data_IF_920890573663
#
_entry.id   IF_920890573663
#
_cell.length_a   1.000
_cell.length_b   1.000
_cell.length_c   1.000
_cell.angle_alpha   90.00
_cell.angle_beta   90.00
_cell.angle_gamma   90.00
#
_symmetry.space_group_name_H-M   'P 1'
#
loop_
_entity.id
_entity.type
_entity.pdbx_description
1 polymer ?
#
# COMPACT_ATOMS: atom_id res chain seq x y z
N UNK A 1 -18.53 -8.91 -8.26
CA UNK A 1 -19.29 -9.89 -7.62
C UNK A 1 -20.81 -9.90 -7.68
N UNK A 2 -21.42 -8.75 -6.79
CA UNK A 2 -22.68 -8.05 -6.49
C UNK A 2 -23.20 -8.05 -8.06
N UNK A 3 -23.06 -7.80 -8.94
CA UNK A 3 -23.04 -7.55 -10.28
C UNK A 3 -23.70 -8.68 -10.57
N UNK A 4 -23.23 -9.74 -10.65
CA UNK A 4 -23.39 -10.83 -11.44
C UNK A 4 -24.28 -11.95 -10.45
N UNK A 5 -24.27 -11.51 -9.10
CA UNK A 5 -25.64 -11.92 -8.26
C UNK A 5 -26.53 -11.30 -8.40
N UNK A 6 -26.66 -10.13 -8.62
CA UNK A 6 -27.97 -9.32 -9.35
C UNK A 6 -28.70 -9.99 -10.59
N UNK A 7 -28.29 -11.24 -11.18
CA UNK A 7 -29.19 -11.68 -12.38
C UNK A 7 -29.93 -12.79 -11.36
N UNK A 8 -29.11 -13.08 -10.45
CA UNK A 8 -30.03 -14.57 -9.87
C UNK A 8 -31.32 -13.78 -9.58
N UNK A 9 -32.45 -14.96 -9.46
CA UNK A 9 -33.69 -15.32 -8.77
C UNK A 9 -33.71 -14.32 -7.74
N UNK A 10 -33.12 -15.33 -6.86
CA UNK A 10 -32.93 -14.77 -5.48
C UNK A 10 -30.97 -14.77 -4.81
N UNK A 11 -31.17 -13.55 -4.02
CA UNK A 11 -29.23 -13.82 -3.58
C UNK A 11 -29.76 -13.89 -1.95
N UNK A 12 -29.05 -14.90 -0.93
CA UNK A 12 -28.62 -15.09 0.03
C UNK A 12 -27.05 -14.89 0.48
N UNK A 13 -26.98 -14.48 1.85
CA UNK A 13 -26.17 -14.51 3.00
C UNK A 13 -25.87 -14.84 3.95
N UNK A 14 -24.90 -15.32 4.35
CA UNK A 14 -24.78 -15.54 6.04
C UNK A 14 -24.83 -14.48 6.46
N UNK A 15 -25.04 -14.64 8.24
CA UNK A 15 -25.32 -13.60 8.98
C UNK A 15 -23.80 -12.79 9.26
N UNK A 16 -22.69 -13.55 8.91
CA UNK A 16 -21.31 -12.98 9.04
C UNK A 16 -20.85 -12.17 7.12
N UNK A 17 -21.89 -12.69 6.43
CA UNK A 17 -21.55 -12.04 5.27
C UNK A 17 -21.22 -10.39 5.30
N UNK A 18 -20.81 -10.10 4.36
CA UNK A 18 -20.87 -8.17 3.63
C UNK A 18 -21.18 -8.35 2.27
N UNK A 19 -22.39 -7.71 2.30
CA UNK A 19 -23.19 -7.34 0.54
C UNK A 19 -22.75 -5.89 0.81
N UNK A 20 -22.87 -5.40 -1.18
CA UNK A 20 -22.88 -4.29 -1.19
C UNK A 20 -21.76 -4.08 -2.41
N UNK A 21 -21.04 -3.15 -1.99
CA UNK A 21 -19.79 -2.57 -2.75
C UNK A 21 -20.40 -2.67 -4.31
N UNK A 22 -21.27 -1.99 -4.48
CA UNK A 22 -21.86 -1.47 -5.81
C UNK A 22 -21.41 -0.19 -6.15
N UNK A 23 -20.67 -0.22 -6.91
CA UNK A 23 -20.27 1.35 -7.28
C UNK A 23 -18.53 0.77 -8.12
N UNK A 24 -17.99 1.90 -8.61
CA UNK A 24 -16.58 1.36 -9.76
C UNK A 24 -15.94 2.62 -9.20
N UNK A 25 -14.47 2.23 -9.11
CA UNK A 25 -13.00 3.16 -8.49
C UNK A 25 -12.07 2.85 -9.22
N UNK A 26 -11.55 3.66 -9.50
CA UNK A 26 -9.76 3.52 -10.34
C UNK A 26 -9.09 4.14 -9.55
N UNK A 27 -8.02 3.44 -8.20
CA UNK A 27 -7.08 4.63 -7.87
C UNK A 27 -6.13 4.97 -8.84
N UNK A 28 -5.29 5.85 -8.39
CA UNK A 28 -4.26 6.49 -9.33
C UNK A 28 -3.11 7.14 -8.72
N UNK A 29 -1.98 6.77 -7.77
CA UNK A 29 -1.16 7.35 -7.59
C UNK A 29 -0.10 8.20 -8.65
N UNK A 30 -0.19 9.65 -8.14
CA UNK A 30 1.22 10.41 -8.88
C UNK A 30 2.00 10.20 -7.96
N UNK A 31 3.02 9.80 -8.70
CA UNK A 31 4.54 10.13 -8.59
C UNK A 31 5.61 10.60 -9.07
N UNK A 32 5.18 11.68 -9.48
CA UNK A 32 5.77 12.55 -10.37
C UNK A 32 6.53 13.83 -9.39
N UNK A 33 6.32 14.25 -8.09
CA UNK A 33 6.99 14.52 -6.96
C UNK A 33 8.16 13.22 -6.02
N UNK A 34 8.12 12.07 -6.64
CA UNK A 34 8.95 10.82 -6.48
C UNK A 34 10.00 10.97 -6.93
N UNK A 35 9.74 10.96 -8.54
CA UNK A 35 10.94 10.93 -9.49
C UNK A 35 12.01 12.28 -9.56
N UNK A 36 10.84 13.35 -9.61
CA UNK A 36 11.29 14.69 -9.02
C UNK A 36 12.56 14.71 -8.15
N UNK A 37 11.57 14.21 -7.18
CA UNK A 37 13.18 14.15 -5.57
C UNK A 37 14.17 12.80 -6.07
N UNK A 38 14.01 12.00 -7.09
CA UNK A 38 15.07 11.07 -6.80
C UNK A 38 16.13 11.37 -8.73
N UNK A 39 15.88 13.03 -8.64
CA UNK A 39 16.45 13.53 -10.02
C UNK A 39 16.09 12.97 -11.58
N UNK A 40 14.62 12.32 -11.82
CA UNK A 40 14.62 11.93 -12.54
C UNK A 40 13.29 12.59 -13.47
N UNK A 41 13.43 12.79 -14.46
CA UNK A 41 12.87 13.23 -15.46
C UNK A 41 12.08 12.31 -16.82
N UNK A 42 10.62 12.29 -16.47
CA UNK A 42 9.92 11.12 -17.47
C UNK A 42 9.64 12.02 -18.70
N UNK A 43 10.02 11.13 -19.77
CA UNK A 43 9.53 12.37 -21.08
C UNK A 43 8.63 11.57 -21.52
N UNK A 44 7.53 11.36 -22.62
CA UNK A 44 6.69 10.33 -22.72
C UNK A 44 6.49 10.73 -24.31
N UNK A 45 7.19 9.53 -25.30
CA UNK A 45 6.67 9.54 -26.86
C UNK A 45 5.85 8.77 -27.15
N UNK A 46 4.55 9.06 -27.20
CA UNK A 46 3.51 8.32 -28.11
C UNK A 46 2.55 8.70 -29.08
N UNK A 47 2.15 7.95 -29.62
CA UNK A 47 0.86 7.98 -30.91
C UNK A 47 0.20 8.37 -30.23
N UNK A 48 -0.54 9.32 -30.29
CA UNK A 48 -2.29 9.26 -29.53
C UNK A 48 -2.39 10.49 -28.66
N UNK A 49 -3.63 11.27 -28.32
CA UNK A 49 -3.31 12.16 -27.57
C UNK A 49 -3.78 11.10 -25.60
N UNK A 50 -4.19 9.89 -25.75
CA UNK A 50 -4.37 9.45 -24.40
C UNK A 50 -3.20 8.32 -24.44
N UNK A 51 -3.05 8.02 -25.02
CA UNK A 51 -1.74 7.59 -24.97
C UNK A 51 -0.68 7.16 -24.48
N UNK A 52 0.08 7.14 -22.79
CA UNK A 52 0.84 7.10 -22.09
C UNK A 52 0.01 7.81 -20.99
N UNK A 53 -1.16 7.90 -20.70
CA UNK A 53 -1.94 7.85 -19.79
C UNK A 53 -1.43 7.23 -18.66
N UNK A 54 -1.49 7.65 -17.54
CA UNK A 54 -1.05 6.78 -15.65
C UNK A 54 0.57 6.42 -16.34
N UNK A 55 1.38 7.08 -16.86
CA UNK A 55 2.27 6.81 -16.75
C UNK A 55 3.12 6.86 -15.46
N UNK A 56 3.90 6.55 -14.79
CA UNK A 56 5.05 6.59 -13.51
C UNK A 56 5.52 8.10 -13.95
N UNK A 57 5.67 8.38 -13.12
CA UNK A 57 6.56 10.27 -13.12
C UNK A 57 5.96 11.38 -13.77
N UNK A 58 4.89 10.94 -14.55
CA UNK A 58 3.97 11.95 -15.15
C UNK A 58 2.71 12.17 -14.78
N UNK A 59 2.23 13.87 -14.50
CA UNK A 59 0.96 14.30 -14.23
C UNK A 59 -0.41 14.09 -15.00
N UNK A 60 -1.48 13.39 -14.53
CA UNK A 60 -2.75 13.11 -15.63
C UNK A 60 -3.09 14.80 -16.29
N UNK A 61 -3.03 14.87 -16.97
CA UNK A 61 -3.95 15.62 -17.59
C UNK A 61 -5.37 16.17 -17.58
N UNK A 62 -5.85 17.16 -17.52
CA UNK A 62 -7.04 17.54 -17.40
C UNK A 62 -8.19 16.20 -18.55
N UNK A 63 -8.18 16.39 -19.71
CA UNK A 63 -8.16 15.73 -20.91
C UNK A 63 -8.61 13.92 -20.46
N UNK A 64 -7.16 13.82 -19.95
CA UNK A 64 -7.28 12.53 -19.37
C UNK A 64 -7.84 12.12 -17.88
N UNK A 65 -7.79 13.28 -17.25
CA UNK A 65 -8.80 13.06 -16.31
C UNK A 65 -10.78 12.49 -16.84
N UNK A 66 -11.03 13.85 -17.24
CA UNK A 66 -11.74 13.76 -17.52
C UNK A 66 -12.41 12.51 -18.15
N UNK A 67 -11.63 11.46 -19.59
CA UNK A 67 -11.62 10.38 -19.86
C UNK A 67 -12.21 9.20 -19.01
N UNK A 68 -10.92 9.55 -18.05
CA UNK A 68 -11.51 8.41 -16.83
C UNK A 68 -12.90 8.85 -15.88
N UNK A 69 -12.88 9.47 -15.69
CA UNK A 69 -13.84 10.11 -14.90
C UNK A 69 -15.48 9.96 -15.97
N UNK A 70 -15.42 9.97 -16.78
CA UNK A 70 -16.20 9.35 -17.79
C UNK A 70 -17.01 8.35 -18.27
N UNK A 71 -15.48 7.11 -17.65
CA UNK A 71 -15.92 6.06 -18.03
C UNK A 71 -15.86 5.13 -16.88
N UNK A 72 -15.81 5.94 -15.80
CA UNK A 72 -15.93 5.68 -14.20
C UNK A 72 -17.54 5.69 -14.55
N UNK A 73 -18.33 6.75 -14.32
CA UNK A 73 -19.44 7.07 -14.30
C UNK A 73 -20.31 6.41 -15.15
N UNK A 74 -20.12 5.96 -16.38
CA UNK A 74 -20.56 4.87 -17.76
C UNK A 74 -20.95 3.77 -16.91
N UNK A 75 -19.83 2.81 -16.82
CA UNK A 75 -19.35 1.93 -15.99
C UNK A 75 -20.61 1.54 -14.54
N UNK A 76 -20.55 2.63 -13.59
CA UNK A 76 -21.14 2.86 -12.36
C UNK A 76 -22.66 2.94 -13.16
N UNK A 77 -23.44 3.49 -14.07
CA UNK A 77 -24.61 3.52 -14.21
C UNK A 77 -24.79 2.35 -14.85
N UNK A 78 -24.34 1.18 -15.62
CA UNK A 78 -24.64 0.16 -15.77
C UNK A 78 -24.85 -0.77 -14.59
N UNK A 79 -23.72 -0.54 -13.98
CA UNK A 79 -23.69 -1.36 -12.78
C UNK A 79 -25.14 -1.59 -12.33
N UNK A 80 -25.52 0.11 -11.76
CA UNK A 80 -26.79 0.40 -11.19
C UNK A 80 -28.26 -0.05 -12.22
N UNK A 81 -28.31 0.13 -13.13
CA UNK A 81 -28.84 -0.26 -14.04
C UNK A 81 -29.39 -2.23 -13.78
N UNK A 82 -28.43 -2.55 -13.85
CA UNK A 82 -28.58 -4.05 -14.19
C UNK A 82 -29.20 -4.54 -12.51
N UNK A 83 -28.53 -4.11 -11.68
CA UNK A 83 -28.80 -4.15 -10.24
C UNK A 83 -30.36 -4.47 -10.12
N UNK A 84 -31.09 -3.40 -10.50
CA UNK A 84 -32.27 -3.01 -10.49
C UNK A 84 -32.73 -4.01 -12.07
N UNK A 85 -32.62 -4.28 -12.67
CA UNK A 85 -32.91 -4.82 -13.72
C UNK A 85 -33.91 -6.20 -13.06
N UNK A 86 -33.87 -6.57 -12.55
CA UNK A 86 -34.71 -7.53 -11.87
C UNK A 86 -35.74 -6.99 -11.04
N UNK A 87 -36.40 -5.84 -10.93
CA UNK A 87 -37.24 -4.92 -9.92
C UNK A 87 -37.24 -5.08 -8.57
N UNK A 88 -36.12 -5.63 -8.06
CA UNK A 88 -35.64 -5.41 -6.45
C UNK A 88 -35.75 -4.01 -6.43
N UNK A 89 -36.25 -3.50 -5.27
CA UNK A 89 -36.27 -2.65 -4.60
C UNK A 89 -35.46 -1.71 -3.80
N UNK A 90 -33.92 -1.06 -4.67
CA UNK A 90 -32.59 -1.67 -3.77
C UNK A 90 -32.94 -0.06 -3.79
N UNK A 91 -32.65 1.22 -2.57
CA UNK A 91 -33.06 2.51 -2.43
C UNK A 91 -31.05 3.25 -3.16
N UNK A 92 -31.14 3.95 -3.85
CA UNK A 92 -30.00 4.28 -4.62
C UNK A 92 -29.21 4.22 -3.70
N UNK A 93 -28.78 5.15 -1.95
CA UNK A 93 -28.30 5.42 -0.98
C UNK A 93 -27.54 4.42 -0.96
N UNK A 94 -28.31 3.07 -1.10
CA UNK A 94 -27.51 1.88 -0.71
C UNK A 94 -26.19 1.36 -2.23
N UNK A 95 -26.24 2.04 -3.29
CA UNK A 95 -25.70 1.81 -4.23
C UNK A 95 -24.57 2.67 -4.62
N UNK A 96 -23.65 3.53 -3.85
CA UNK A 96 -22.98 4.96 -3.24
C UNK A 96 -21.66 3.76 -3.37
N UNK A 97 -21.13 2.50 -3.30
CA UNK A 97 -20.02 1.70 -2.98
C UNK A 97 -19.73 1.30 -1.33
N UNK A 98 -20.27 1.33 -0.89
CA UNK A 98 -20.87 1.16 0.65
C UNK A 98 -20.90 -0.77 0.83
N UNK A 99 -20.76 -1.21 1.58
CA UNK A 99 -21.09 -2.44 2.32
C UNK A 99 -21.70 -2.95 3.23
N UNK A 100 -22.47 -3.37 3.53
CA UNK A 100 -23.46 -4.25 4.79
C UNK A 100 -22.95 -5.14 5.30
N UNK A 101 -23.27 -5.53 6.78
CA UNK A 101 -23.71 -6.27 7.39
C UNK A 101 -24.89 -7.18 6.30
N UNK A 102 -25.03 -8.65 6.69
CA UNK A 102 -25.66 -9.32 6.09
C UNK A 102 -27.29 -9.23 6.62
N UNK A 103 -27.73 -8.59 8.01
CA UNK A 103 -28.82 -7.88 8.26
C UNK A 103 -29.35 -6.77 7.89
N UNK A 104 -28.26 -6.00 7.50
CA UNK A 104 -28.89 -4.38 6.59
C UNK A 104 -28.87 -4.67 5.18
N UNK A 105 -28.39 -5.60 4.65
CA UNK A 105 -28.60 -5.74 3.09
C UNK A 105 -29.73 -6.60 3.08
N UNK A 106 -30.34 -7.40 3.91
CA UNK A 106 -31.76 -7.67 4.56
C UNK A 106 -32.59 -6.35 4.28
N UNK A 107 -32.47 -5.64 5.07
CA UNK A 107 -33.32 -4.16 4.86
C UNK A 107 -33.23 -3.42 3.83
N UNK A 108 -32.14 -3.28 3.24
CA UNK A 108 -31.93 -2.69 1.57
C UNK A 108 -32.51 -3.53 0.69
N UNK A 109 -33.06 -4.53 0.49
CA UNK A 109 -33.35 -5.51 -0.37
C UNK A 109 -32.05 -5.87 -1.10
N UNK A 110 -30.68 -5.87 -0.62
CA UNK A 110 -29.75 -6.33 -1.09
C UNK A 110 -29.61 -7.98 -1.08
N UNK A 111 -30.11 -8.54 -0.11
CA UNK A 111 -29.91 -9.87 0.31
C UNK A 111 -30.82 -10.84 1.05
N UNK A 112 -31.38 -12.08 0.87
CA UNK A 112 -31.87 -12.76 2.38
C UNK A 112 -30.63 -12.97 2.77
N UNK A 113 -31.13 -13.33 4.16
CA UNK A 113 -30.49 -14.25 4.88
C UNK A 113 -30.49 -15.57 5.20
N UNK A 114 -29.97 -16.43 5.52
CA UNK A 114 -29.90 -17.92 5.60
C UNK A 114 -28.35 -18.26 6.60
N UNK A 115 -28.79 -19.32 7.43
CA UNK A 115 -27.54 -19.96 7.87
C UNK A 115 -26.54 -20.55 7.35
N UNK A 116 -26.97 -21.64 6.02
CA UNK A 116 -26.24 -22.09 5.51
C UNK A 116 -26.17 -22.24 4.02
N UNK A 117 -25.09 -23.08 3.76
CA UNK A 117 -25.88 -23.31 1.81
C UNK A 117 -26.82 -24.15 1.51
N UNK A 118 -26.99 -25.43 2.27
CA UNK A 118 -27.70 -26.38 2.46
C UNK A 118 -29.54 -25.90 2.79
N UNK A 119 -29.18 -24.80 3.50
CA UNK A 119 -30.87 -24.54 3.47
C UNK A 119 -31.38 -23.35 2.60
N UNK A 120 -30.35 -22.89 1.94
CA UNK A 120 -30.64 -22.15 0.42
C UNK A 120 -30.70 -23.50 -0.24
N UNK A 121 -30.05 -24.26 -0.87
CA UNK A 121 -30.68 -25.66 -1.39
C UNK A 121 -31.97 -26.43 -1.07
N UNK A 122 -32.43 -26.30 0.19
CA UNK A 122 -33.23 -26.85 0.80
C UNK A 122 -34.64 -26.22 0.38
N UNK A 123 -34.55 -24.55 0.17
CA UNK A 123 -35.51 -23.83 -0.36
C UNK A 123 -35.74 -23.60 -1.70
N UNK A 124 -34.47 -23.52 -2.41
CA UNK A 124 -34.68 -23.85 -3.87
C UNK A 124 -35.42 -25.52 -4.48
N UNK A 125 -35.07 -26.13 -3.11
CA UNK A 125 -35.71 -27.58 -3.66
C UNK A 125 -37.63 -28.04 -3.65
N UNK A 126 -37.67 -27.19 -2.71
CA UNK A 126 -39.53 -26.94 -1.84
C UNK A 126 -40.19 -25.68 -3.20
N UNK A 127 -39.53 -24.51 -3.88
CA UNK A 127 -39.96 -23.60 -4.61
C UNK A 127 -39.78 -24.34 -5.95
N UNK A 128 -38.96 -25.23 -6.17
CA UNK A 128 -39.01 -26.28 -7.52
C UNK A 128 -40.61 -27.18 -7.10
N UNK A 129 -40.91 -27.81 -6.01
CA UNK A 129 -41.91 -28.58 -5.87
C UNK A 129 -43.07 -27.81 -5.64
N UNK A 130 -42.95 -26.95 -5.27
CA UNK A 130 -44.27 -26.35 -5.15
C UNK A 130 -44.68 -25.89 -6.99
N UNK A 131 -44.41 -26.00 -7.95
CA UNK A 131 -44.10 -25.37 -9.71
C UNK A 131 -44.51 -26.90 -10.20
N UNK A 132 -44.73 -28.12 -9.70
CA UNK A 132 -45.52 -29.55 -10.27
C UNK A 132 -46.39 -28.83 -10.39
N UNK A 133 -46.49 -28.70 -11.70
CA UNK A 133 -48.52 -28.46 -12.89
C UNK A 133 -49.24 -29.85 -12.54
N UNK A 134 -50.26 -29.75 -11.26
CA UNK A 134 -50.92 -31.20 -10.83
C UNK A 134 -52.29 -30.87 -12.03
N UNK A 135 -51.85 -31.01 -13.14
CA UNK A 135 -52.49 -31.29 -14.85
C UNK A 135 -53.08 -32.98 -14.12
N UNK A 136 -54.35 -32.86 -13.64
CA UNK A 136 -54.88 -34.03 -12.73
C UNK A 136 -54.79 -35.50 -13.96
N UNK A 137 -53.84 -36.06 -13.35
CA UNK A 137 -53.41 -37.39 -14.07
C UNK A 137 -54.69 -38.17 -13.38
N UNK A 138 -55.22 -38.72 -13.99
CA UNK A 138 -56.08 -39.82 -14.01
C UNK A 138 -55.76 -41.32 -13.28
N UNK A 139 -55.97 -41.69 -12.30
CA UNK A 139 -55.84 -42.67 -11.28
C UNK A 139 -54.93 -43.58 -12.01
N UNK A 140 -53.84 -43.69 -11.72
CA UNK A 140 -53.20 -44.82 -11.93
C UNK A 140 -53.48 -45.98 -10.78
N UNK A 141 -53.22 -47.26 -10.85
CA UNK A 141 -53.95 -48.20 -10.28
C UNK A 141 -52.84 -48.49 -9.28
N UNK A 142 -53.10 -48.55 -8.31
CA UNK A 142 -52.45 -48.37 -6.94
C UNK A 142 -51.13 -50.02 -7.73
N UNK A 143 -49.67 -49.54 -7.32
CA UNK A 143 -48.90 -50.55 -7.59
C UNK A 143 -49.06 -51.81 -6.91
N UNK A 144 -48.53 -53.02 -6.86
CA UNK A 144 -48.56 -54.21 -6.49
C UNK A 144 -47.73 -53.77 -5.66
N UNK A 145 -47.78 -54.63 -4.08
CA UNK A 145 -47.19 -55.04 -2.62
C UNK A 145 -45.44 -55.11 -3.18
N UNK A 146 -45.56 -56.16 -4.27
CA UNK A 146 -43.88 -56.44 -4.80
C UNK A 146 -43.50 -55.14 -5.56
N UNK A 147 -44.35 -54.66 -6.22
CA UNK A 147 -43.86 -53.27 -7.02
C UNK A 147 -43.13 -52.57 -6.14
N UNK A 148 -44.08 -52.05 -4.78
CA UNK A 148 -43.57 -51.01 -3.73
C UNK A 148 -41.86 -51.66 -3.08
N UNK A 149 -41.95 -53.31 -2.73
CA UNK A 149 -41.07 -53.73 -2.22
C UNK A 149 -39.67 -53.67 -3.34
N UNK A 150 -39.56 -53.72 -4.55
CA UNK A 150 -38.51 -53.79 -5.14
C UNK A 150 -38.11 -52.00 -5.39
N UNK A 151 -39.39 -51.02 -5.18
CA UNK A 151 -39.11 -49.73 -5.65
C UNK A 151 -38.15 -48.94 -4.19
N UNK A 152 -39.00 -49.87 -2.73
CA UNK A 152 -38.24 -49.33 -1.87
C UNK A 152 -36.69 -49.98 -1.35
N UNK A 153 -36.11 -51.68 -1.46
CA UNK A 153 -35.32 -52.24 -1.75
C UNK A 153 -34.00 -51.00 -2.63
N UNK A 154 -34.42 -50.89 -3.48
CA UNK A 154 -33.77 -50.10 -4.65
C UNK A 154 -33.92 -48.49 -4.17
N UNK A 155 -34.06 -47.78 -3.29
CA UNK A 155 -33.92 -47.14 -2.72
C UNK A 155 -32.65 -47.26 -1.50
N UNK A 156 -33.38 -48.18 -0.64
CA UNK A 156 -32.71 -48.66 0.30
C UNK A 156 -30.82 -49.15 0.10
N UNK A 157 -30.45 -49.70 -1.36
CA UNK A 157 -29.08 -49.61 -1.64
C UNK A 157 -28.65 -48.06 -2.53
N UNK A 158 -29.87 -47.30 -2.83
CA UNK A 158 -29.21 -45.68 -3.49
C UNK A 158 -28.84 -44.99 -1.92
N UNK A 159 -29.46 -44.51 -1.10
CA UNK A 159 -29.38 -44.35 0.13
C UNK A 159 -27.84 -44.74 1.14
N UNK A 160 -27.45 -46.31 0.74
CA UNK A 160 -26.58 -46.81 1.58
C UNK A 160 -24.81 -46.24 0.01
N UNK A 161 -25.15 -46.14 -0.54
CA UNK A 161 -24.43 -45.69 -1.70
C UNK A 161 -23.83 -43.81 -1.69
N UNK A 162 -24.78 -43.26 -1.48
CA UNK A 162 -24.86 -41.81 -1.09
C UNK A 162 -24.34 -41.60 0.52
N UNK A 163 -24.66 -42.74 1.48
CA UNK A 163 -24.22 -43.26 3.10
C UNK A 163 -22.74 -42.66 2.95
N UNK A 164 -22.08 -43.85 2.06
CA UNK A 164 -20.83 -44.07 2.03
C UNK A 164 -19.77 -43.17 1.11
N UNK A 165 -20.89 -42.22 0.26
CA UNK A 165 -19.59 -41.40 -0.29
C UNK A 165 -19.95 -40.24 0.41
N UNK A 166 -20.81 -39.72 1.33
CA UNK A 166 -20.57 -38.75 2.31
C UNK A 166 -19.41 -39.19 3.36
N UNK A 167 -19.42 -40.29 3.95
CA UNK A 167 -18.51 -40.69 4.88
C UNK A 167 -16.98 -40.75 4.35
N UNK A 168 -16.97 -40.95 2.54
CA UNK A 168 -15.22 -41.02 2.50
C UNK A 168 -15.41 -39.42 1.89
N UNK A 169 -15.83 -38.16 1.63
CA UNK A 169 -15.95 -36.93 1.56
C UNK A 169 -15.78 -36.41 2.91
N UNK A 170 -16.35 -37.11 3.49
CA UNK A 170 -15.81 -36.19 5.44
C UNK A 170 -14.39 -36.44 5.77
N UNK A 171 -13.97 -38.01 5.33
CA UNK A 171 -12.79 -38.27 5.55
C UNK A 171 -11.60 -37.45 4.97
N UNK A 172 -12.08 -37.17 3.98
CA UNK A 172 -10.87 -35.98 2.61
C UNK A 172 -10.68 -35.11 3.32
N UNK A 173 -12.02 -35.02 3.96
CA UNK A 173 -12.41 -33.08 4.36
C UNK A 173 -11.29 -33.11 5.77
N UNK A 174 -11.24 -33.57 6.61
CA UNK A 174 -10.74 -34.34 7.95
C UNK A 174 -9.28 -34.09 7.29
N UNK A 175 -8.74 -34.67 6.85
CA UNK A 175 -7.45 -34.76 6.13
C UNK A 175 -6.94 -33.32 5.49
N UNK A 176 -7.65 -32.77 4.48
CA UNK A 176 -7.43 -31.09 4.27
C UNK A 176 -7.57 -30.80 5.35
N UNK A 177 -8.38 -30.20 6.58
CA UNK A 177 -7.90 -29.32 8.01
C UNK A 177 -6.55 -29.98 8.12
N UNK A 178 -6.50 -31.06 8.69
CA UNK A 178 -5.33 -31.06 9.22
C UNK A 178 -4.02 -30.72 8.70
N UNK A 179 -4.24 -30.91 7.13
CA UNK A 179 -2.72 -30.67 6.32
C UNK A 179 -3.10 -29.18 6.65
N UNK A 180 -4.23 -28.30 6.29
CA UNK A 180 -4.08 -26.43 6.46
C UNK A 180 -3.59 -26.60 7.94
N UNK A 181 -3.84 -26.87 8.49
CA UNK A 181 -3.34 -26.80 10.25
C UNK A 181 -1.84 -27.09 10.34
N UNK A 182 -1.60 -27.98 9.36
CA UNK A 182 0.25 -28.29 9.76
C UNK A 182 0.73 -27.16 8.99
N UNK A 183 0.36 -26.51 7.70
CA UNK A 183 0.89 -25.93 6.54
C UNK A 183 0.66 -23.84 7.95
N UNK A 184 -0.31 -24.12 8.84
CA UNK A 184 -0.48 -22.51 9.25
C UNK A 184 0.16 -22.74 10.13
N UNK A 185 0.29 -23.62 11.12
CA UNK A 185 1.72 -23.90 12.04
C UNK A 185 2.87 -23.23 11.78
N UNK A 186 3.12 -24.07 10.64
CA UNK A 186 4.82 -23.94 10.05
C UNK A 186 4.68 -22.75 9.60
N UNK A 187 3.55 -21.98 8.74
CA UNK A 187 4.06 -20.40 8.49
C UNK A 187 4.10 -19.51 9.99
N UNK A 188 3.25 -19.70 10.79
CA UNK A 188 3.60 -18.84 12.26
C UNK A 188 4.44 -19.30 12.85
N UNK A 189 5.05 -20.36 12.62
CA UNK A 189 6.58 -20.51 13.30
C UNK A 189 7.86 -19.71 12.36
N UNK A 190 7.84 -19.58 11.21
CA UNK A 190 8.34 -18.71 9.56
C UNK A 190 7.98 -17.65 10.12
N UNK A 191 6.98 -17.05 10.39
CA UNK A 191 6.72 -15.81 10.76
C UNK A 191 7.31 -15.31 12.22
N UNK A 192 7.05 -15.96 13.12
CA UNK A 192 7.82 -15.54 14.92
C UNK A 192 9.36 -15.80 14.91
N UNK A 193 10.05 -16.62 13.77
CA UNK A 193 11.32 -16.48 13.62
C UNK A 193 12.03 -14.79 12.74
N UNK A 194 11.44 -14.75 11.67
CA UNK A 194 10.96 -13.37 11.25
C UNK A 194 11.37 -12.15 11.59
N UNK A 195 10.32 -11.85 12.86
CA UNK A 195 10.11 -10.91 13.61
C UNK A 195 10.48 -11.07 14.72
N UNK A 196 11.48 -12.23 15.16
CA UNK A 196 12.55 -12.25 16.09
C UNK A 196 13.99 -11.47 15.39
N UNK A 197 14.27 -12.20 14.04
CA UNK A 197 15.27 -11.07 13.32
C UNK A 197 15.09 -9.58 13.41
N UNK A 198 14.13 -9.42 12.60
CA UNK A 198 13.54 -7.79 12.82
C UNK A 198 13.96 -7.29 14.01
N UNK A 199 13.71 -7.93 15.21
CA UNK A 199 13.65 -7.14 16.68
C UNK A 199 15.40 -7.21 16.92
N UNK A 200 16.32 -7.62 16.21
CA UNK A 200 17.59 -8.13 16.39
C UNK A 200 18.03 -6.79 15.76
N UNK A 201 17.70 -6.99 14.60
CA UNK A 201 18.56 -6.19 13.70
C UNK A 201 17.89 -4.77 14.32
N UNK A 202 17.06 -4.46 14.91
CA UNK A 202 16.62 -2.81 15.07
C UNK A 202 17.20 -2.49 16.56
N UNK A 203 17.51 -3.15 17.40
CA UNK A 203 18.13 -3.60 18.39
C UNK A 203 19.45 -2.74 18.33
N UNK A 204 20.29 -3.34 17.10
CA UNK A 204 21.71 -3.61 16.83
C UNK A 204 21.73 -1.71 16.35
N UNK A 205 20.95 -1.58 15.06
CA UNK A 205 20.49 -0.37 14.47
C UNK A 205 20.62 0.62 15.63
N UNK A 206 19.51 0.21 16.46
CA UNK A 206 19.78 1.76 17.69
C UNK A 206 20.75 1.80 18.74
N UNK A 207 21.80 0.66 18.93
CA UNK A 207 22.71 0.95 19.19
C UNK A 207 24.37 1.41 18.62
N UNK A 208 24.03 1.25 17.15
CA UNK A 208 25.11 2.04 16.66
C UNK A 208 24.42 3.47 16.20
N UNK A 209 23.18 3.78 16.12
CA UNK A 209 22.53 5.23 15.94
C UNK A 209 23.01 5.96 17.61
N UNK A 210 22.89 5.40 18.56
CA UNK A 210 23.31 5.65 19.98
C UNK A 210 24.70 6.05 20.18
N UNK A 211 25.89 5.05 19.63
CA UNK A 211 27.25 5.36 19.51
C UNK A 211 27.40 6.55 18.24
N UNK A 212 26.81 6.61 16.67
CA UNK A 212 27.09 8.36 16.42
C UNK A 212 26.25 9.19 16.82
N UNK A 213 25.54 9.23 17.82
CA UNK A 213 25.24 10.49 18.35
C UNK A 213 26.11 10.94 19.38
N UNK A 214 26.88 10.09 20.05
CA UNK A 214 28.06 10.29 21.02
C UNK A 214 29.00 11.11 20.52
N UNK A 215 29.15 10.01 19.17
CA UNK A 215 30.34 10.82 18.38
C UNK A 215 30.50 12.16 17.28
N UNK A 216 28.91 12.69 17.27
CA UNK A 216 28.84 13.80 16.56
C UNK A 216 28.69 14.72 17.90
N UNK A 217 28.32 14.44 18.70
CA UNK A 217 28.45 15.82 20.44
C UNK A 217 30.08 15.38 20.74
N UNK A 218 31.03 14.71 20.70
CA UNK A 218 32.77 15.34 20.53
C UNK A 218 33.11 15.50 19.58
N UNK A 219 32.62 15.42 18.27
CA UNK A 219 32.98 16.16 17.32
C UNK A 219 32.47 17.76 17.63
N UNK A 220 31.47 17.90 17.84
CA UNK A 220 30.76 19.02 17.70
C UNK A 220 31.44 19.98 18.75
N UNK A 221 31.81 19.29 20.60
CA UNK A 221 32.59 20.24 21.03
C UNK A 221 34.08 20.43 20.39
N UNK A 222 34.69 19.18 19.91
CA UNK A 222 36.13 19.69 19.51
C UNK A 222 36.35 20.68 18.44
N UNK A 223 34.98 20.69 17.30
CA UNK A 223 34.92 21.90 16.67
C UNK A 223 34.95 23.69 17.37
N UNK A 224 34.00 23.35 18.43
CA UNK A 224 34.06 24.90 19.14
C UNK A 224 35.36 25.04 19.94
N UNK A 225 35.98 24.05 20.19
CA UNK A 225 37.54 24.38 21.01
C UNK A 225 38.64 24.85 19.87
N UNK A 226 38.37 24.34 19.07
CA UNK A 226 39.29 24.61 17.88
C UNK A 226 38.83 26.38 17.12
N UNK A 227 37.65 26.47 17.00
CA UNK A 227 37.04 28.01 16.79
C UNK A 227 37.61 28.74 17.95
N UNK A 228 37.89 28.21 19.11
CA UNK A 228 38.48 29.20 20.03
C UNK A 228 39.61 29.63 19.61
N UNK A 229 40.26 28.01 19.51
CA UNK A 229 41.94 28.13 19.45
C UNK A 229 42.27 29.24 18.27
N UNK A 230 41.24 28.98 16.95
CA UNK A 230 41.59 29.62 16.02
C UNK A 230 41.79 31.71 16.43
N UNK A 231 40.54 31.78 16.94
CA UNK A 231 40.52 32.84 17.32
C UNK A 231 41.30 33.60 18.17
N UNK A 232 42.01 32.80 19.40
CA UNK A 232 42.52 33.42 20.30
C UNK A 232 43.92 33.53 19.09
N UNK A 233 44.73 32.65 18.16
CA UNK A 233 45.77 32.76 17.56
C UNK A 233 45.59 34.17 16.18
N UNK A 234 44.47 34.43 15.74
CA UNK A 234 44.03 35.45 15.09
C UNK A 234 44.37 37.00 15.77
N UNK A 235 43.82 37.07 17.37
CA UNK A 235 43.98 38.34 17.90
C UNK A 235 45.67 38.25 18.41
N UNK A 236 46.27 36.84 18.75
CA UNK A 236 48.00 37.08 19.04
C UNK A 236 48.36 37.99 17.65
N UNK A 237 47.92 37.02 16.24
CA UNK A 237 48.50 37.74 15.18
C UNK A 237 48.65 39.18 14.96
N UNK A 238 47.12 39.87 15.51
CA UNK A 238 46.63 41.16 14.71
C UNK A 238 47.78 42.08 15.97
N UNK A 239 48.19 41.42 16.95
CA UNK A 239 49.14 42.27 18.30
C UNK A 239 50.46 41.95 18.12
N UNK A 240 50.77 41.14 17.44
CA UNK A 240 52.35 40.63 17.02
C UNK A 240 52.30 41.88 15.86
N UNK A 241 51.62 41.98 14.76
CA UNK A 241 51.35 43.23 13.58
C UNK A 241 51.39 43.93 14.39
N UNK A 242 50.54 44.55 14.88
CA UNK A 242 50.79 45.99 15.59
C UNK A 242 51.95 46.44 16.08
N UNK A 243 52.68 45.70 16.93
CA UNK A 243 53.71 45.88 17.82
C UNK A 243 54.87 45.83 16.77
N UNK A 244 55.36 45.06 15.24
CA UNK A 244 55.91 44.92 14.51
C UNK A 244 55.75 46.48 13.93
N UNK A 245 54.52 46.64 13.06
CA UNK A 245 54.32 47.93 12.92
C UNK A 245 54.84 49.39 14.19
N UNK A 246 54.94 49.04 15.24
CA UNK A 246 55.12 50.30 16.02
C UNK A 246 56.73 50.51 16.05
N UNK A 247 56.91 49.33 16.40
CA UNK A 247 58.38 49.25 16.16
C UNK A 247 59.10 49.39 14.61
N UNK A 248 59.15 49.33 13.90
CA UNK A 248 59.33 49.87 12.53
C UNK A 248 59.14 51.47 12.60
N UNK A 249 57.97 52.20 12.89
CA UNK A 249 58.00 53.45 12.96
C UNK A 249 58.95 53.72 14.01
N UNK A 250 59.41 53.58 14.89
CA UNK A 250 60.01 53.89 16.05
C UNK A 250 61.38 53.84 15.07
N UNK A 251 62.15 52.81 14.69
CA UNK A 251 63.53 52.87 13.82
C UNK A 251 63.13 53.61 12.95
N UNK A 252 62.39 53.80 12.06
CA UNK A 252 61.89 54.94 11.23
C UNK A 252 62.79 56.54 11.44
N UNK A 253 62.14 57.08 12.77
CA UNK A 253 62.03 57.83 13.51
C UNK A 253 63.40 58.02 13.76
N UNK A 254 63.94 57.50 14.46
CA UNK A 254 65.70 57.23 14.91
C UNK A 254 66.48 57.48 13.75
N UNK A 255 66.29 56.88 13.08
CA UNK A 255 67.56 56.71 11.76
C UNK A 255 67.20 57.89 10.82
N UNK A 256 66.17 59.86 11.02
CA UNK A 256 66.55 60.26 10.84
C UNK A 256 66.23 60.45 8.95
N UNK A 257 65.64 59.60 8.51
CA UNK A 257 65.07 59.54 6.86
C UNK A 257 64.00 60.14 6.42
N UNK A 258 63.98 60.78 5.68
CA UNK A 258 63.29 61.48 4.55
C UNK A 258 62.56 60.93 3.98
N UNK A 259 62.49 60.00 4.19
CA UNK A 259 61.75 58.49 2.84
C UNK A 259 60.64 57.78 3.68
N UNK A 260 59.09 58.18 3.45
CA UNK A 260 58.54 57.32 4.09
C UNK A 260 58.31 56.33 4.03
N UNK A 261 59.01 54.79 4.92
CA UNK A 261 59.07 53.71 4.72
C UNK A 261 57.50 53.09 4.45
N UNK A 262 56.98 53.06 2.91
CA UNK A 262 55.81 51.76 2.63
C UNK A 262 55.46 50.58 3.26
N UNK A 263 55.53 50.87 4.60
CA UNK A 263 54.83 49.28 5.34
C UNK A 263 53.44 49.19 4.98
N UNK A 264 52.81 48.70 4.06
CA UNK A 264 51.54 48.22 3.90
C UNK A 264 51.57 47.04 4.60
N UNK A 265 50.14 47.02 5.18
CA UNK A 265 49.59 45.85 6.08
C UNK A 265 49.80 44.31 5.13
N UNK A 266 49.79 44.16 4.09
CA UNK A 266 50.07 43.17 3.46
C UNK A 266 51.45 43.40 2.74
N UNK A 267 51.94 42.34 3.66
CA UNK A 267 53.36 41.94 3.30
C UNK A 267 53.68 41.64 2.10
N UNK A 268 54.96 41.64 1.12
CA UNK A 268 54.68 41.38 -0.43
C UNK A 268 54.11 40.38 -0.87
N UNK A 269 53.29 40.85 -1.74
CA UNK A 269 52.41 40.12 -2.49
C UNK A 269 52.74 39.15 -3.31
N UNK A 270 53.75 38.71 -3.40
CA UNK A 270 54.34 37.22 -4.29
C UNK A 270 54.33 35.89 -3.02
N UNK A 271 53.27 35.12 -3.04
CA UNK A 271 53.23 33.62 -2.54
C UNK A 271 54.66 32.98 -2.00
N UNK A 272 54.25 32.68 -0.64
CA UNK A 272 55.57 32.61 -0.09
C UNK A 272 55.73 31.23 0.01
N UNK A 273 54.46 30.08 -0.34
CA UNK A 273 54.33 28.96 -0.18
C UNK A 273 53.61 27.95 -1.41
N UNK A 274 53.72 26.97 -1.31
CA UNK A 274 53.48 26.55 -2.77
C UNK A 274 51.70 25.82 -2.70
N UNK A 275 51.42 25.67 -1.39
CA UNK A 275 50.00 25.82 -0.91
C UNK A 275 49.19 26.64 -1.11
N UNK A 276 49.30 28.28 -1.13
CA UNK A 276 48.70 29.71 -1.63
C UNK A 276 48.91 29.54 -2.89
N UNK A 277 49.97 29.05 -3.75
CA UNK A 277 49.24 28.79 -5.06
C UNK A 277 48.03 27.71 -5.51
N UNK A 278 47.81 26.58 -4.82
CA UNK A 278 47.32 25.24 -5.24
C UNK A 278 45.97 25.63 -4.48
N UNK A 279 45.48 26.34 -3.75
CA UNK A 279 44.32 27.16 -3.15
C UNK A 279 43.69 28.32 -4.11
N UNK A 280 44.47 29.28 -4.90
CA UNK A 280 43.82 30.15 -6.04
C UNK A 280 44.15 29.11 -6.98
N UNK A 281 43.81 27.68 -7.48
CA UNK A 281 43.28 27.22 -8.39
C UNK A 281 41.51 26.82 -8.30
N UNK A 282 41.61 26.84 -7.12
CA UNK A 282 39.97 26.46 -6.76
C UNK A 282 39.13 27.12 -6.24
N UNK A 283 39.40 28.38 -7.01
CA UNK A 283 38.82 29.93 -5.70
C UNK A 283 38.09 30.63 -7.22
N UNK A 284 38.33 29.80 -8.52
CA UNK A 284 37.47 30.52 -9.71
C UNK A 284 36.98 28.88 -9.99
N UNK A 285 35.24 29.15 -9.54
CA UNK A 285 34.20 28.82 -10.17
C UNK A 285 33.43 29.40 -8.75
#
# INVERSE_FOLDING_TARGET
AYWIASQCDAIYSTPSARVGSIGVMLPFIDSTEKFRSEGLKVEVFAAGRFKGMATPGVPLTEDQRTLIQSDIEEIAAEFKAAVLARGRKIPDSAMEGQSFSARNAQRLNLAGMVRSRDEVISRLRSMQAARVDTRSQASTPMKTVEEQLSEALARIQTLEADAKAREGLMTEASTQVETFKATLLSKEQEHQALLQQACTERDTLKGQLVAAQADVERFTKRSGELETQVRDLTAREQDLDKRAAIKAAQIAAEMGTQVPAKITPAGDTKPTTAAEQWNRQFTKA
#
